data_IF_804339325175
#
_entry.id   IF_804339325175
#
_cell.length_a   1.000
_cell.length_b   1.000
_cell.length_c   1.000
_cell.angle_alpha   90.00
_cell.angle_beta   90.00
_cell.angle_gamma   90.00
#
_symmetry.space_group_name_H-M   'P 1'
#
loop_
_entity.id
_entity.type
_entity.pdbx_description
1 polymer ?
#
# COMPACT_ATOMS: atom_id res chain seq x y z
N UNK A 1 -14.28 41.60 19.78
CA UNK A 1 -13.29 40.27 19.96
C UNK A 1 -13.34 39.73 19.29
N UNK A 2 -13.54 39.51 17.69
CA UNK A 2 -13.78 38.50 16.80
C UNK A 2 -12.76 37.93 15.78
N UNK A 3 -11.24 38.27 15.84
CA UNK A 3 -10.28 37.85 14.96
C UNK A 3 -9.25 36.67 15.49
N UNK A 4 -9.95 35.36 15.49
CA UNK A 4 -9.15 34.53 15.64
C UNK A 4 -9.57 33.17 15.34
N UNK A 5 -10.00 32.79 14.13
CA UNK A 5 -10.84 31.53 13.42
C UNK A 5 -10.04 31.31 11.98
N UNK A 6 -9.44 32.54 11.18
CA UNK A 6 -8.82 32.02 10.21
C UNK A 6 -7.74 31.31 9.62
N UNK A 7 -6.63 31.14 10.94
CA UNK A 7 -5.14 30.84 10.67
C UNK A 7 -5.45 29.15 11.59
N UNK A 8 -6.56 28.61 11.79
CA UNK A 8 -6.36 27.41 12.32
C UNK A 8 -6.88 26.17 10.91
N UNK A 9 -7.75 26.56 9.57
CA UNK A 9 -7.99 25.65 8.97
C UNK A 9 -7.22 25.20 8.19
N UNK A 10 -6.10 26.08 8.01
CA UNK A 10 -4.78 25.46 7.08
C UNK A 10 -4.41 24.64 7.66
N UNK A 11 -3.70 25.03 8.87
CA UNK A 11 -2.89 24.07 9.73
C UNK A 11 -3.24 22.78 9.74
N UNK A 12 -4.79 22.57 10.22
CA UNK A 12 -5.11 21.47 10.31
C UNK A 12 -5.23 20.30 9.24
N UNK A 13 -5.26 21.63 7.45
CA UNK A 13 -5.44 20.56 6.47
C UNK A 13 -4.43 19.63 5.79
N UNK A 14 -3.08 20.81 6.61
CA UNK A 14 -1.88 20.40 6.08
C UNK A 14 -0.96 19.01 7.30
N UNK A 15 -2.11 19.04 8.27
CA UNK A 15 -1.26 18.00 9.65
C UNK A 15 -2.12 16.86 8.70
N UNK A 16 -3.34 17.39 8.33
CA UNK A 16 -4.24 15.68 7.83
C UNK A 16 -3.82 15.02 6.34
N UNK A 17 -3.02 16.05 5.54
CA UNK A 17 -2.34 15.88 4.24
C UNK A 17 -1.20 15.00 4.65
N UNK A 18 -0.72 15.60 5.73
CA UNK A 18 1.16 14.53 5.84
C UNK A 18 0.39 13.65 6.55
N UNK A 19 -0.20 13.23 7.72
CA UNK A 19 -0.49 11.96 8.17
C UNK A 19 -1.42 10.85 7.54
N UNK A 20 -2.42 11.59 6.60
CA UNK A 20 -2.67 10.38 4.86
C UNK A 20 -1.53 10.16 4.41
N UNK A 21 -0.55 11.15 3.77
CA UNK A 21 0.61 10.61 3.14
C UNK A 21 1.81 9.53 3.84
N UNK A 22 1.46 9.48 5.35
CA UNK A 22 2.76 8.67 6.33
C UNK A 22 1.89 7.63 6.00
N UNK A 23 0.33 7.54 6.17
CA UNK A 23 -0.44 6.45 6.52
C UNK A 23 -0.29 5.51 4.33
N UNK A 24 -0.43 6.23 3.64
CA UNK A 24 -0.27 5.99 2.50
C UNK A 24 1.00 5.31 1.92
N UNK A 25 2.34 5.96 2.54
CA UNK A 25 3.70 5.25 2.86
C UNK A 25 3.48 3.70 3.24
N UNK A 26 3.12 3.63 4.54
CA UNK A 26 2.91 2.20 5.57
C UNK A 26 2.14 1.23 4.60
N UNK A 27 1.04 1.60 3.54
CA UNK A 27 0.25 0.61 3.65
C UNK A 27 0.87 -0.09 2.21
N UNK A 28 1.67 1.52 1.06
CA UNK A 28 2.37 1.45 0.37
C UNK A 28 3.81 -0.22 0.38
N UNK A 29 4.44 0.32 1.83
CA UNK A 29 5.36 -0.62 2.33
C UNK A 29 5.27 -1.73 2.65
N UNK A 30 4.00 -1.89 3.20
CA UNK A 30 3.21 -3.54 3.24
C UNK A 30 2.69 -3.93 2.03
N UNK A 31 2.42 -3.65 0.88
CA UNK A 31 2.24 -3.49 -0.51
C UNK A 31 3.34 -4.43 -1.06
N UNK A 32 4.47 -3.45 -1.19
CA UNK A 32 6.24 -3.40 -1.49
C UNK A 32 6.46 -4.90 -0.68
N UNK A 33 6.13 -5.06 0.09
CA UNK A 33 6.67 -6.48 1.18
C UNK A 33 6.41 -7.77 0.67
N UNK A 34 4.73 -7.36 0.61
CA UNK A 34 3.96 -8.87 -0.16
C UNK A 34 4.49 -8.68 -1.69
N UNK A 35 4.56 -7.44 -2.59
CA UNK A 35 5.18 -8.46 -3.64
C UNK A 35 6.49 -8.75 -3.81
N UNK A 36 7.69 -8.37 -2.75
CA UNK A 36 8.71 -8.34 -3.39
C UNK A 36 9.09 -9.88 -2.88
N UNK A 37 8.42 -10.05 -1.91
CA UNK A 37 8.21 -11.69 -1.17
C UNK A 37 7.49 -12.67 -2.17
N UNK A 38 6.91 -12.13 -2.92
CA UNK A 38 5.96 -12.92 -4.21
C UNK A 38 7.73 -13.17 -4.83
N UNK A 39 7.74 -12.03 -5.50
CA UNK A 39 8.56 -11.82 -6.74
C UNK A 39 9.91 -12.94 -6.95
N UNK A 40 10.59 -12.67 -4.81
CA UNK A 40 12.03 -13.40 -5.00
C UNK A 40 11.33 -14.97 -5.15
N UNK A 41 10.78 -15.53 -4.41
CA UNK A 41 10.60 -16.95 -4.12
C UNK A 41 10.13 -17.38 -5.52
N UNK A 42 8.87 -16.87 -6.43
CA UNK A 42 8.37 -17.30 -7.41
C UNK A 42 9.04 -16.85 -8.77
N UNK A 43 10.07 -15.96 -8.38
CA UNK A 43 10.61 -15.58 -10.22
C UNK A 43 12.26 -15.70 -9.63
N UNK A 44 12.29 -15.25 -9.11
CA UNK A 44 14.25 -15.14 -8.66
C UNK A 44 14.67 -16.87 -8.51
N UNK A 45 13.89 -17.58 -7.12
CA UNK A 45 14.27 -18.66 -7.20
C UNK A 45 13.57 -19.90 -7.56
N UNK A 46 12.89 -19.56 -8.18
CA UNK A 46 12.15 -20.31 -9.48
C UNK A 46 11.23 -21.26 -8.64
N UNK A 47 10.70 -20.93 -6.91
CA UNK A 47 10.50 -21.70 -6.25
C UNK A 47 8.50 -21.29 -6.29
N UNK A 48 7.52 -23.10 -6.50
CA UNK A 48 6.53 -23.09 -5.70
C UNK A 48 6.49 -22.61 -4.65
N UNK A 49 6.11 -21.22 -3.96
CA UNK A 49 5.47 -21.37 -2.74
C UNK A 49 4.13 -21.67 -2.19
N UNK A 50 3.25 -22.21 -3.33
CA UNK A 50 2.23 -22.48 -2.53
C UNK A 50 1.29 -21.79 -2.10
N UNK A 51 0.79 -22.41 -0.91
CA UNK A 51 0.02 -21.43 0.35
C UNK A 51 0.54 -20.70 0.73
N UNK A 52 2.34 -19.93 0.86
CA UNK A 52 2.39 -19.20 1.33
C UNK A 52 2.62 -17.94 0.42
N UNK A 53 1.88 -17.88 -1.13
CA UNK A 53 1.38 -16.83 -1.60
C UNK A 53 0.11 -16.25 -0.89
N UNK A 54 -1.09 -17.45 -0.46
CA UNK A 54 -2.21 -17.30 0.18
C UNK A 54 -1.79 -16.31 1.34
N UNK A 55 -0.96 -17.08 2.14
CA UNK A 55 -0.40 -16.41 3.81
C UNK A 55 -0.28 -15.48 3.79
N UNK A 56 0.88 -14.91 2.54
CA UNK A 56 1.52 -13.88 2.42
C UNK A 56 0.59 -12.46 1.60
N UNK A 57 -0.44 -12.53 1.06
CA UNK A 57 -1.70 -12.32 1.02
C UNK A 57 -2.61 -11.87 1.48
N UNK A 58 -3.29 -12.28 2.79
CA UNK A 58 -3.69 -12.63 3.77
C UNK A 58 -2.80 -11.53 4.61
N UNK A 59 -1.39 -11.67 4.92
CA UNK A 59 -0.84 -11.12 6.10
C UNK A 59 -0.90 -9.33 5.31
N UNK A 60 -0.73 -9.05 3.75
CA UNK A 60 -0.92 -7.63 2.85
C UNK A 60 -2.45 -7.47 3.75
N UNK A 61 -3.48 -7.82 3.22
CA UNK A 61 -4.97 -7.43 3.75
C UNK A 61 -4.71 -7.09 5.42
N UNK A 62 -4.01 -8.21 6.29
CA UNK A 62 -4.35 -7.68 7.41
C UNK A 62 -2.99 -6.44 8.17
N UNK A 63 -1.96 -6.14 6.92
CA UNK A 63 -1.24 -5.01 6.90
C UNK A 63 -2.06 -3.86 6.41
N UNK A 64 -2.84 -3.90 5.63
CA UNK A 64 -3.79 -2.15 5.52
C UNK A 64 -5.41 -2.70 6.34
N UNK A 65 -5.77 -3.00 6.99
CA UNK A 65 -6.38 -3.17 8.01
C UNK A 65 -5.66 -2.60 8.91
N UNK A 66 -4.53 -2.81 9.27
CA UNK A 66 -3.63 -1.78 10.10
C UNK A 66 -3.78 -0.54 10.08
N UNK A 67 -3.10 -0.28 8.85
CA UNK A 67 -2.70 1.17 7.96
C UNK A 67 -4.36 2.31 8.60
N UNK A 68 -5.25 1.83 7.87
CA UNK A 68 -6.56 2.09 8.86
C UNK A 68 -6.79 2.06 9.83
N UNK A 69 -6.50 1.25 10.85
CA UNK A 69 -6.18 1.38 12.17
C UNK A 69 -5.70 3.22 12.72
N UNK A 70 -4.02 2.87 11.81
CA UNK A 70 -2.78 3.99 12.22
C UNK A 70 -3.79 5.48 11.09
N UNK A 71 -4.99 5.47 10.50
CA UNK A 71 -5.35 6.29 9.57
C UNK A 71 -7.01 6.84 10.72
N UNK A 72 -7.12 6.08 11.72
CA UNK A 72 -8.04 6.19 12.50
C UNK A 72 -7.46 6.85 13.62
N UNK A 73 -6.62 6.46 14.58
CA UNK A 73 -5.57 7.39 15.69
C UNK A 73 -5.70 8.47 15.16
N UNK A 74 -4.88 8.41 13.72
CA UNK A 74 -3.95 10.21 13.57
C UNK A 74 -5.51 11.16 13.58
N UNK A 75 -6.45 11.05 12.56
CA UNK A 75 -7.07 11.74 12.50
C UNK A 75 -8.54 11.53 13.81
N UNK A 76 -8.84 10.54 14.37
CA UNK A 76 -10.00 11.08 15.53
C UNK A 76 -8.72 10.77 16.78
N UNK A 77 -8.37 12.10 17.67
CA UNK A 77 -7.49 12.46 18.82
C UNK A 77 -8.53 11.74 19.87
N UNK A 78 -7.84 11.69 20.96
CA UNK A 78 -8.16 11.79 22.29
C UNK A 78 -9.18 12.73 22.59
N UNK A 79 -10.81 12.32 22.51
CA UNK A 79 -11.71 13.61 22.58
C UNK A 79 -13.51 12.97 23.34
N UNK A 80 -13.75 13.77 24.17
CA UNK A 80 -14.68 13.55 24.26
C UNK A 80 -16.21 12.54 23.70
N UNK A 81 -16.12 13.07 22.39
CA UNK A 81 -16.94 12.64 21.47
C UNK A 81 -16.44 11.53 20.26
N UNK A 82 -14.96 11.44 19.92
CA UNK A 82 -13.77 10.64 19.31
C UNK A 82 -13.06 9.44 19.93
N UNK A 83 -13.75 9.62 21.20
CA UNK A 83 -12.86 8.38 21.75
C UNK A 83 -12.53 7.15 21.73
N UNK A 84 -14.26 6.89 20.96
CA UNK A 84 -14.17 5.83 20.90
C UNK A 84 -13.99 5.21 19.51
N UNK A 85 -13.80 6.05 18.43
CA UNK A 85 -13.63 5.67 17.19
C UNK A 85 -11.90 6.21 17.28
N UNK A 86 -11.10 6.68 18.36
CA UNK A 86 -9.60 6.39 18.29
C UNK A 86 -9.50 5.03 18.75
N UNK A 87 -9.96 4.45 20.17
CA UNK A 87 -9.75 3.54 20.51
C UNK A 87 -9.82 2.13 19.77
N UNK A 88 -10.72 2.19 18.75
CA UNK A 88 -11.25 1.16 17.91
C UNK A 88 -9.80 0.94 16.89
N UNK A 89 -9.24 2.57 16.34
CA UNK A 89 -7.85 2.80 15.54
C UNK A 89 -7.14 2.23 16.05
N UNK A 90 -6.75 2.44 17.27
CA UNK A 90 -5.77 2.04 17.86
C UNK A 90 -5.71 0.62 18.24
N UNK A 91 -6.15 0.17 18.88
CA UNK A 91 -6.16 -1.49 18.84
C UNK A 91 -6.25 -2.16 17.36
N UNK A 92 -7.12 -1.88 16.73
CA UNK A 92 -7.02 -2.53 14.47
C UNK A 92 -5.35 -2.15 14.41
N UNK A 93 -4.72 -1.00 14.53
CA UNK A 93 -3.05 -1.06 14.47
C UNK A 93 -2.16 -1.58 15.15
N UNK A 94 -2.34 -1.48 16.42
CA UNK A 94 -1.55 -1.98 17.34
C UNK A 94 -0.89 -3.68 17.19
N UNK A 95 -2.61 -3.98 17.34
CA UNK A 95 -2.51 -5.94 17.32
C UNK A 95 -2.58 -6.21 16.12
N UNK A 96 -2.98 -5.55 14.58
CA UNK A 96 -3.12 -5.87 13.47
C UNK A 96 -1.22 -6.07 13.18
N UNK A 97 -0.66 -4.60 13.10
CA UNK A 97 0.87 -4.38 12.71
C UNK A 97 1.58 -5.51 13.32
N UNK A 98 1.38 -5.71 14.86
CA UNK A 98 2.38 -7.00 15.90
C UNK A 98 2.03 -8.08 15.09
N UNK A 99 0.70 -8.51 14.82
CA UNK A 99 0.24 -9.84 13.96
C UNK A 99 0.48 -9.88 12.65
N UNK A 100 1.04 -8.84 12.17
CA UNK A 100 1.54 -9.04 10.67
C UNK A 100 3.28 -8.63 10.66
N UNK A 101 3.81 -8.32 11.68
CA UNK A 101 5.59 -8.70 12.11
C UNK A 101 5.83 -10.13 12.29
N UNK A 102 4.76 -10.65 13.10
CA UNK A 102 5.20 -12.11 13.57
C UNK A 102 4.88 -13.00 11.93
N UNK A 103 3.85 -12.84 11.59
CA UNK A 103 3.33 -13.44 9.99
C UNK A 103 5.21 -12.91 8.85
N UNK A 104 5.55 -12.06 9.41
CA UNK A 104 6.91 -11.72 7.94
C UNK A 104 7.73 -12.40 8.84
N UNK A 105 7.78 -12.54 9.85
CA UNK A 105 9.15 -13.40 10.62
C UNK A 105 8.78 -14.76 10.51
N UNK A 106 7.66 -15.13 10.78
CA UNK A 106 7.04 -16.78 10.22
C UNK A 106 7.33 -17.10 8.55
N UNK A 107 7.10 -15.98 7.42
CA UNK A 107 7.78 -16.62 6.21
C UNK A 107 9.48 -16.52 5.90
N UNK A 108 10.00 -15.58 6.81
CA UNK A 108 11.22 -15.01 7.21
C UNK A 108 12.45 -16.11 7.50
N UNK A 109 11.31 -17.16 8.39
CA UNK A 109 12.33 -18.17 8.83
C UNK A 109 12.23 -19.52 8.43
N UNK A 110 11.08 -19.84 7.75
CA UNK A 110 10.27 -20.70 7.31
C UNK A 110 10.78 -20.97 5.80
N UNK A 111 10.79 -19.78 5.20
CA UNK A 111 10.92 -20.19 3.76
C UNK A 111 12.88 -19.86 3.04
N UNK A 112 13.22 -20.90 2.46
CA UNK A 112 14.32 -21.43 2.29
C UNK A 112 14.11 -21.04 0.80
N UNK A 113 15.60 -20.40 -0.04
CA UNK A 113 16.52 -19.48 0.39
C UNK A 113 15.95 -18.09 1.29
N UNK A 114 16.51 -17.62 2.09
CA UNK A 114 16.17 -16.25 2.80
C UNK A 114 16.49 -15.39 1.89
N UNK A 115 15.42 -14.56 1.51
CA UNK A 115 15.32 -13.43 1.02
C UNK A 115 16.65 -11.92 1.84
N UNK A 116 16.78 -12.11 2.82
CA UNK A 116 17.31 -11.16 4.07
C UNK A 116 18.37 -12.00 4.74
N UNK A 117 19.27 -11.66 5.36
CA UNK A 117 20.47 -11.94 6.33
C UNK A 117 19.55 -12.25 7.43
N UNK A 118 20.35 -13.58 8.06
CA UNK A 118 19.71 -13.87 9.19
C UNK A 118 19.66 -13.50 10.45
N UNK A 119 20.77 -12.38 10.51
CA UNK A 119 20.96 -11.56 11.12
C UNK A 119 19.95 -10.13 11.62
N UNK A 120 19.71 -9.42 10.21
CA UNK A 120 18.58 -8.93 10.44
C UNK A 120 17.05 -9.67 10.40
N UNK A 121 16.88 -10.85 10.10
CA UNK A 121 15.86 -11.45 10.90
C UNK A 121 15.35 -11.51 12.23
N UNK A 122 16.63 -11.86 13.02
CA UNK A 122 17.27 -12.41 14.53
C UNK A 122 16.73 -10.80 14.90
N UNK A 123 17.60 -9.12 14.28
CA UNK A 123 17.17 -7.83 14.82
C UNK A 123 15.19 -7.92 15.20
N UNK A 124 14.63 -8.37 14.08
CA UNK A 124 13.35 -8.16 13.71
C UNK A 124 12.94 -9.01 14.43
N UNK A 125 13.05 -10.12 14.90
CA UNK A 125 12.66 -10.97 16.18
C UNK A 125 12.46 -10.39 17.43
N UNK A 126 13.80 -10.20 18.07
CA UNK A 126 14.11 -8.83 18.95
C UNK A 126 13.00 -8.06 19.17
N UNK A 127 12.94 -7.37 18.04
CA UNK A 127 12.11 -6.41 18.00
C UNK A 127 10.62 -6.24 18.21
N UNK A 128 10.33 -7.70 17.24
CA UNK A 128 8.71 -8.07 17.99
C UNK A 128 8.39 -8.34 18.95
N UNK A 129 9.61 -9.32 19.34
CA UNK A 129 9.42 -9.65 20.88
C UNK A 129 8.95 -8.48 22.28
N UNK A 130 9.90 -7.61 22.03
CA UNK A 130 9.76 -6.47 22.52
C UNK A 130 8.10 -4.91 23.03
N UNK A 131 7.91 -5.37 21.85
CA UNK A 131 6.67 -4.72 21.34
C UNK A 131 5.86 -5.61 21.49
N UNK A 132 5.70 -6.97 21.71
CA UNK A 132 4.49 -7.68 21.94
C UNK A 132 4.16 -7.79 23.60
N UNK A 133 5.71 -8.00 24.16
CA UNK A 133 5.45 -7.76 25.39
C UNK A 133 5.20 -5.97 25.98
N UNK A 134 5.43 -5.28 25.17
CA UNK A 134 4.98 -3.59 25.55
C UNK A 134 3.47 -3.59 25.39
N UNK A 135 2.97 -4.14 24.30
CA UNK A 135 1.66 -4.21 23.70
C UNK A 135 0.71 -4.71 25.18
N UNK A 136 1.29 -6.05 25.81
CA UNK A 136 0.42 -6.71 26.91
C UNK A 136 0.85 -5.92 27.79
N UNK A 137 1.84 -5.75 27.89
CA UNK A 137 1.76 -4.42 29.49
C UNK A 137 0.93 -3.34 29.34
N UNK A 138 1.23 -2.64 28.04
CA UNK A 138 0.30 -1.78 28.18
C UNK A 138 -1.42 -1.51 28.17
N UNK A 139 -1.49 -3.28 27.64
CA UNK A 139 -2.95 -3.78 27.64
C UNK A 139 -3.48 -4.02 29.40
N UNK A 140 -2.74 -4.29 29.97
CA UNK A 140 -2.71 -4.67 31.61
C UNK A 140 -3.14 -3.53 32.48
N UNK A 141 -2.24 -2.75 31.86
CA UNK A 141 -2.22 -1.09 32.37
C UNK A 141 -3.60 -0.29 31.74
N UNK A 142 -3.82 -0.39 30.77
CA UNK A 142 -5.06 0.10 30.31
C UNK A 142 -6.54 -0.71 30.57
N UNK A 143 -6.24 -2.45 31.36
CA UNK A 143 -7.85 -2.67 31.85
C UNK A 143 -7.58 -3.11 32.95
N UNK A 144 -6.51 -3.47 33.62
CA UNK A 144 -6.41 -4.77 35.06
C UNK A 144 -5.81 -3.42 35.76
N UNK A 145 -5.45 -2.29 35.57
CA UNK A 145 -5.03 -0.68 36.37
C UNK A 145 -4.32 -1.34 37.59
N UNK A 146 -2.85 -2.21 37.34
CA UNK A 146 -2.25 -2.74 38.54
C UNK A 146 -1.86 -1.86 39.23
N UNK A 147 -1.21 -0.49 39.06
CA UNK A 147 -1.13 0.38 39.36
C UNK A 147 -2.33 1.77 40.40
N UNK A 148 -3.47 1.08 40.49
CA UNK A 148 -4.27 1.82 40.91
C UNK A 148 -4.22 1.42 42.86
N UNK A 149 -4.48 2.90 43.04
CA UNK A 149 -4.23 3.29 44.80
C UNK A 149 -5.60 2.74 45.54
N UNK A 150 -6.75 2.96 44.36
CA UNK A 150 -8.36 2.30 44.71
C UNK A 150 -9.30 2.28 44.25
N UNK A 151 -10.22 1.25 44.89
CA UNK A 151 -10.96 0.93 44.22
C UNK A 151 -12.13 1.66 43.63
N UNK A 152 -11.93 2.42 41.80
CA UNK A 152 -13.14 3.22 41.68
C UNK A 152 -13.20 3.24 39.88
N UNK A 153 -13.94 3.93 39.34
CA UNK A 153 -13.37 4.03 37.98
C UNK A 153 -13.03 5.14 37.46
N UNK A 154 -12.06 5.39 36.70
CA UNK A 154 -11.65 6.66 36.60
C UNK A 154 -12.61 7.74 36.13
N UNK A 155 -13.07 9.14 36.66
CA UNK A 155 -13.71 9.93 36.06
C UNK A 155 -13.43 10.70 35.10
N UNK A 156 -13.57 9.87 34.06
CA UNK A 156 -12.82 10.82 32.61
C UNK A 156 -13.26 11.94 31.95
N UNK A 157 -12.80 12.76 32.83
CA UNK A 157 -13.45 14.16 32.10
C UNK A 157 -13.87 14.12 30.57
N UNK A 158 -14.83 14.49 30.38
CA UNK A 158 -15.73 14.01 29.07
C UNK A 158 -15.44 15.56 28.44
N UNK A 159 -14.54 16.76 28.84
CA UNK A 159 -14.60 18.19 28.38
C UNK A 159 -13.32 19.35 28.62
N UNK A 160 -12.62 19.11 27.27
CA UNK A 160 -11.32 19.85 27.33
C UNK A 160 -10.71 18.24 27.01
N UNK A 161 -9.13 19.32 27.83
CA UNK A 161 -7.91 18.05 27.50
C UNK A 161 -7.83 17.69 28.71
N UNK A 162 -7.90 16.19 28.66
CA UNK A 162 -7.78 15.37 29.65
C UNK A 162 -6.32 15.66 30.62
N UNK A 163 -6.66 16.15 31.84
CA UNK A 163 -5.77 15.94 32.59
C UNK A 163 -5.75 15.37 33.72
N UNK A 164 -4.68 14.52 34.39
CA UNK A 164 -4.89 13.53 35.38
C UNK A 164 -4.06 14.04 36.60
N UNK A 165 -4.69 14.79 37.65
CA UNK A 165 -3.63 15.76 38.41
C UNK A 165 -2.88 14.45 39.08
N UNK A 166 -1.92 14.75 39.56
CA UNK A 166 -0.90 13.86 40.20
C UNK A 166 -1.46 13.15 41.50
N UNK A 167 -2.61 13.89 42.16
CA UNK A 167 -3.07 12.58 43.41
C UNK A 167 -4.21 11.98 42.71
N UNK A 168 -4.47 11.45 41.44
CA UNK A 168 -5.17 10.74 40.82
C UNK A 168 -5.07 9.35 41.48
N UNK A 169 -6.21 8.63 42.07
CA UNK A 169 -5.25 7.25 42.23
C UNK A 169 -4.76 6.34 41.18
N UNK A 170 -5.31 6.72 40.07
CA UNK A 170 -5.05 5.99 39.02
C UNK A 170 -3.76 6.87 37.90
N UNK A 171 -3.20 7.70 38.25
CA UNK A 171 -2.06 8.40 37.68
C UNK A 171 -0.86 7.45 37.36
N UNK A 172 -0.32 6.71 38.09
CA UNK A 172 0.45 5.94 37.44
C UNK A 172 -0.02 5.04 36.83
N UNK A 173 -1.04 4.27 36.24
CA UNK A 173 -1.78 3.44 35.16
C UNK A 173 -1.69 4.63 34.17
N UNK A 174 -1.82 5.82 34.19
CA UNK A 174 -2.04 6.44 32.95
C UNK A 174 -0.90 7.23 32.73
N UNK A 175 0.17 7.28 33.14
CA UNK A 175 1.63 7.61 32.76
C UNK A 175 2.19 6.29 32.05
N UNK A 176 1.99 4.77 33.02
CA UNK A 176 2.53 3.66 32.38
C UNK A 176 2.03 3.54 30.92
N UNK A 177 0.47 3.86 30.74
CA UNK A 177 0.17 3.41 29.41
C UNK A 177 0.41 4.43 28.34
N UNK A 178 0.57 5.58 28.87
CA UNK A 178 1.40 6.83 27.97
C UNK A 178 2.61 6.55 27.35
N UNK A 179 3.28 5.90 28.77
CA UNK A 179 4.93 5.87 28.14
C UNK A 179 4.84 4.75 26.95
N UNK A 180 3.80 3.29 27.54
CA UNK A 180 4.09 2.30 26.81
C UNK A 180 4.21 2.85 25.41
N UNK A 181 2.44 3.00 24.91
CA UNK A 181 1.95 3.72 23.69
C UNK A 181 3.15 3.99 22.88
N UNK A 182 3.77 5.35 23.46
CA UNK A 182 5.06 6.16 22.53
C UNK A 182 5.97 5.34 22.43
N UNK A 183 6.62 4.72 23.24
CA UNK A 183 7.55 3.12 22.85
C UNK A 183 7.43 2.46 21.93
N UNK A 184 6.19 1.83 22.43
CA UNK A 184 5.19 1.05 21.39
C UNK A 184 5.40 1.57 19.74
N UNK A 185 4.52 2.80 19.53
CA UNK A 185 4.42 3.73 18.01
C UNK A 185 6.02 3.58 17.79
N UNK A 186 7.53 4.13 18.26
CA UNK A 186 8.46 4.17 17.79
C UNK A 186 8.85 2.56 17.81
N UNK A 187 8.84 1.56 18.04
CA UNK A 187 9.38 0.07 17.81
C UNK A 187 9.04 0.07 15.91
N UNK A 188 7.23 0.31 16.10
CA UNK A 188 6.30 0.20 15.13
C UNK A 188 7.36 0.77 14.19
N UNK A 189 7.65 2.17 14.41
CA UNK A 189 8.05 2.68 13.52
C UNK A 189 9.82 2.16 12.80
N UNK A 190 10.27 1.96 13.84
CA UNK A 190 11.74 1.32 13.68
C UNK A 190 11.97 0.10 13.11
N UNK A 191 10.55 -0.77 13.02
CA UNK A 191 10.38 -2.15 12.39
C UNK A 191 9.65 -1.81 10.71
N UNK A 192 9.05 -1.02 10.80
CA UNK A 192 9.01 -0.28 9.16
C UNK A 192 10.07 0.26 8.78
N UNK A 193 11.31 0.81 9.13
CA UNK A 193 12.17 1.47 8.23
C UNK A 193 13.24 0.05 8.06
N UNK A 194 13.16 -0.35 9.34
CA UNK A 194 13.93 -2.08 8.92
C UNK A 194 13.77 -2.45 7.72
N UNK A 195 11.76 -2.99 7.56
CA UNK A 195 11.57 -3.46 5.94
C UNK A 195 12.02 -2.48 5.45
N UNK A 196 11.39 -1.22 5.17
CA UNK A 196 12.13 -0.70 3.98
C UNK A 196 13.34 -0.38 3.89
N UNK A 197 14.42 -0.53 4.70
CA UNK A 197 15.58 -0.92 3.95
C UNK A 197 15.46 -2.22 3.44
N UNK A 198 14.93 -3.25 2.89
CA UNK A 198 14.87 -4.51 2.46
C UNK A 198 14.90 -3.91 0.48
N UNK A 199 14.54 -2.59 0.82
CA UNK A 199 13.90 -2.14 -0.74
C UNK A 199 14.76 -1.08 -1.53
N UNK A 200 16.04 -0.93 -0.51
CA UNK A 200 17.51 -0.42 -1.39
C UNK A 200 18.11 -1.43 -1.96
N UNK A 201 17.47 -1.81 -1.95
CA UNK A 201 18.25 -3.36 -3.62
C UNK A 201 17.13 -3.30 -4.58
N UNK A 202 16.07 -3.01 -4.31
CA UNK A 202 14.50 -3.11 -5.62
C UNK A 202 14.86 -2.18 -6.24
N UNK A 203 14.93 -2.27 -7.76
CA UNK A 203 14.78 -1.30 -8.83
C UNK A 203 12.68 -1.70 -9.07
N UNK A 204 12.35 -0.43 -9.34
CA UNK A 204 11.49 -0.41 -9.79
C UNK A 204 10.91 -0.21 -11.04
N UNK A 205 10.59 -0.67 -12.31
CA UNK A 205 10.35 -0.63 -13.55
C UNK A 205 9.00 0.11 -13.67
N UNK A 206 8.75 1.22 -14.47
CA UNK A 206 7.87 1.68 -15.21
C UNK A 206 6.47 1.04 -15.47
N UNK A 207 5.47 1.06 -15.16
CA UNK A 207 4.31 0.74 -15.44
C UNK A 207 3.81 0.87 -17.42
N UNK A 208 3.87 -0.42 -18.04
CA UNK A 208 4.21 -0.59 -19.45
C UNK A 208 2.25 0.11 -19.53
N UNK A 209 2.86 1.17 -19.84
CA UNK A 209 1.38 1.79 -20.77
C UNK A 209 1.70 1.03 -22.28
N UNK A 210 0.54 0.82 -22.76
CA UNK A 210 0.37 0.79 -23.90
C UNK A 210 -0.87 1.48 -24.62
N UNK A 211 -0.58 2.08 -25.67
CA UNK A 211 -1.32 3.49 -26.30
C UNK A 211 -2.41 2.27 -26.95
N UNK A 212 -3.41 2.65 -26.31
CA UNK A 212 -4.59 1.83 -27.67
C UNK A 212 -5.48 2.68 -28.92
N UNK A 213 -4.13 3.06 -30.32
CA UNK A 213 -3.87 3.33 -31.07
C UNK A 213 -5.21 3.65 -31.71
N UNK A 214 -6.10 2.86 -31.73
CA UNK A 214 -7.79 2.87 -32.22
C UNK A 214 -8.21 3.78 -31.63
N UNK A 215 -8.22 4.23 -30.64
CA UNK A 215 -9.19 5.02 -29.62
C UNK A 215 -8.30 6.86 -29.95
N UNK A 216 -7.12 6.82 -30.20
CA UNK A 216 -6.36 7.71 -30.51
C UNK A 216 -6.43 8.36 -32.27
N UNK A 217 -6.68 7.44 -33.31
CA UNK A 217 -7.39 7.29 -34.61
C UNK A 217 -8.94 7.68 -34.90
N UNK A 218 -9.45 6.89 -33.87
CA UNK A 218 -10.87 7.69 -33.85
C UNK A 218 -11.36 9.11 -33.36
N UNK A 219 -10.73 9.63 -32.16
CA UNK A 219 -10.66 10.74 -31.54
C UNK A 219 -9.82 11.68 -32.21
N UNK A 220 -9.04 11.49 -32.81
CA UNK A 220 -8.75 12.18 -34.17
C UNK A 220 -9.48 12.47 -35.30
N UNK A 221 -10.08 11.65 -35.57
CA UNK A 221 -11.29 11.55 -36.46
C UNK A 221 -12.58 12.29 -36.66
N UNK A 222 -12.56 12.03 -35.23
CA UNK A 222 -13.94 12.82 -34.59
C UNK A 222 -13.72 14.75 -34.66
N UNK A 223 -12.45 14.58 -33.95
CA UNK A 223 -12.12 16.32 -33.77
C UNK A 223 -12.24 17.01 -35.55
N UNK A 224 -11.49 16.16 -36.25
CA UNK A 224 -10.75 16.64 -37.63
C UNK A 224 -12.75 16.95 -37.83
N UNK A 225 -13.55 15.83 -38.04
CA UNK A 225 -15.04 16.33 -38.36
C UNK A 225 -15.36 17.05 -37.57
N UNK A 226 -15.42 18.19 -36.47
CA UNK A 226 -16.22 18.44 -35.66
C UNK A 226 -16.02 20.08 -36.26
N UNK A 227 -14.37 19.84 -36.53
CA UNK A 227 -13.57 21.42 -36.98
C UNK A 227 -14.12 21.54 -38.34
N UNK A 228 -14.35 20.79 -39.47
CA UNK A 228 -14.96 20.87 -40.65
C UNK A 228 -16.25 21.39 -40.22
N UNK A 229 -17.27 20.75 -39.48
CA UNK A 229 -18.41 21.30 -38.85
C UNK A 229 -18.56 22.92 -38.46
N UNK A 230 -17.45 22.65 -37.95
CA UNK A 230 -17.46 24.42 -37.36
C UNK A 230 -17.00 25.48 -38.42
N UNK A 231 -15.84 24.87 -39.20
CA UNK A 231 -15.95 25.91 -40.46
C UNK A 231 -17.13 26.47 -41.18
N UNK A 232 -17.25 24.81 -41.52
CA UNK A 232 -18.78 25.24 -42.28
C UNK A 232 -20.03 26.12 -41.97
N UNK A 233 -19.80 26.22 -41.06
CA UNK A 233 -20.83 26.79 -40.24
C UNK A 233 -20.34 28.56 -40.12
N UNK A 234 -19.20 28.80 -39.90
CA UNK A 234 -18.64 29.90 -39.73
C UNK A 234 -17.97 30.77 -41.26
N UNK A 235 -18.08 29.73 -42.37
CA UNK A 235 -18.04 30.22 -43.79
C UNK A 235 -19.90 30.62 -44.52
N UNK A 236 -20.55 29.77 -43.72
CA UNK A 236 -22.36 30.05 -44.30
C UNK A 236 -22.91 30.18 -43.29
N UNK A 237 -23.08 31.42 -42.66
CA UNK A 237 -24.05 31.15 -41.00
C UNK A 237 -25.40 31.06 -41.49
N UNK A 238 -26.32 30.90 -43.15
CA UNK A 238 -27.58 30.46 -43.29
C UNK A 238 -27.81 29.25 -44.37
N UNK A 239 -27.06 28.54 -43.93
CA UNK A 239 -27.12 26.91 -44.41
C UNK A 239 -27.32 25.91 -44.09
N UNK A 240 -27.65 25.81 -42.30
CA UNK A 240 -28.06 25.28 -41.53
C UNK A 240 -29.44 24.97 -40.96
N UNK A 241 -30.20 25.47 -41.86
CA UNK A 241 -31.61 25.43 -41.96
C UNK A 241 -32.57 24.60 -42.67
N UNK A 242 -31.98 23.37 -42.77
CA UNK A 242 -32.57 22.35 -43.37
C UNK A 242 -31.95 20.54 -42.89
N UNK A 243 -31.65 20.53 -41.42
CA UNK A 243 -31.47 19.09 -41.25
C UNK A 243 -32.24 19.11 -39.51
N UNK A 244 -32.55 20.76 -39.42
CA UNK A 244 -33.51 20.28 -38.30
C UNK A 244 -34.82 20.18 -38.09
N UNK A 245 -35.08 19.21 -38.47
CA UNK A 245 -36.92 18.77 -38.82
C UNK A 245 -36.84 17.21 -38.13
N UNK A 246 -37.98 16.82 -37.10
CA UNK A 246 -38.74 16.19 -36.32
C UNK A 246 -37.94 15.20 -35.29
N UNK A 247 -38.21 16.02 -33.96
CA UNK A 247 -38.32 15.24 -32.74
C UNK A 247 -39.19 16.30 -31.79
N UNK A 248 -40.49 15.77 -31.94
CA UNK A 248 -41.47 16.35 -31.27
C UNK A 248 -41.57 15.42 -30.31
N UNK A 249 -42.18 15.83 -28.64
CA UNK A 249 -41.56 14.49 -27.75
C UNK A 249 -42.78 13.28 -28.08
N UNK A 250 -42.46 12.26 -27.26
CA UNK A 250 -43.24 11.53 -26.35
C UNK A 250 -42.14 10.82 -25.40
N UNK A 251 -42.16 10.96 -24.20
CA UNK A 251 -41.97 10.10 -23.20
C UNK A 251 -42.03 8.36 -23.34
N UNK A 252 -41.01 7.64 -23.13
CA UNK A 252 -40.98 6.05 -22.77
C UNK A 252 -39.98 5.41 -22.69
N UNK A 253 -39.49 4.69 -21.51
CA UNK A 253 -38.33 4.02 -21.16
C UNK A 253 -38.15 3.16 -22.39
N UNK A 254 -36.96 2.66 -21.68
CA UNK A 254 -36.11 1.19 -21.95
C UNK A 254 -35.40 0.41 -23.11
N UNK A 255 -34.23 0.23 -23.37
CA UNK A 255 -33.96 -0.93 -23.87
C UNK A 255 -33.23 -0.98 -24.83
N UNK A 256 -31.71 -1.02 -25.08
CA UNK A 256 -30.59 -1.38 -25.53
C UNK A 256 -30.87 -2.39 -26.78
N UNK A 257 -30.58 -2.76 -28.47
CA UNK A 257 -30.60 -3.41 -29.20
C UNK A 257 -28.99 -4.25 -29.32
N UNK A 258 -28.92 -5.23 -29.29
CA UNK A 258 -28.08 -5.55 -29.82
C UNK A 258 -27.09 -5.37 -30.98
N UNK A 259 -26.46 -5.30 -31.45
CA UNK A 259 -25.47 -5.04 -33.10
C UNK A 259 -25.11 -6.45 -33.75
N UNK A 260 -25.78 -6.64 -34.32
CA UNK A 260 -25.50 -8.49 -35.01
C UNK A 260 -24.71 -7.38 -36.21
N UNK A 261 -23.73 -7.93 -36.88
CA UNK A 261 -23.38 -7.81 -37.94
C UNK A 261 -23.50 -8.77 -39.32
N UNK A 262 -23.42 -7.68 -40.07
CA UNK A 262 -23.55 -8.29 -41.56
C UNK A 262 -22.04 -8.04 -42.00
N UNK A 263 -21.47 -8.64 -42.65
CA UNK A 263 -20.33 -8.80 -44.08
C UNK A 263 -20.76 -8.11 -45.59
N UNK A 264 -19.76 -7.47 -45.59
CA UNK A 264 -19.50 -7.35 -47.25
C UNK A 264 -18.28 -6.84 -47.76
N UNK A 265 -17.27 -7.51 -48.63
CA UNK A 265 -16.53 -7.86 -49.07
C UNK A 265 -16.29 -6.44 -49.82
N UNK A 266 -15.33 -5.07 -50.20
CA UNK A 266 -14.90 -4.88 -51.36
C UNK A 266 -13.56 -4.73 -51.37
N UNK A 267 -12.95 -5.06 -52.55
CA UNK A 267 -11.29 -4.98 -53.19
C UNK A 267 -10.35 -3.97 -52.93
N UNK A 268 -8.94 -3.89 -52.54
CA UNK A 268 -8.14 -3.25 -53.11
C UNK A 268 -8.18 -1.66 -54.09
N UNK A 269 -7.85 -0.78 -53.05
CA UNK A 269 -6.35 0.17 -53.26
C UNK A 269 -5.20 0.22 -52.59
N UNK A 270 -3.87 -0.44 -52.95
CA UNK A 270 -2.80 0.29 -51.96
C UNK A 270 -2.30 1.73 -52.54
N UNK A 271 -1.60 2.24 -51.88
CA UNK A 271 -0.23 3.19 -52.33
C UNK A 271 0.38 2.95 -51.54
N UNK A 272 1.90 2.19 -52.24
CA UNK A 272 3.08 2.27 -51.80
C UNK A 272 3.68 3.53 -51.59
N UNK A 273 4.97 3.08 -50.03
CA UNK A 273 5.89 3.80 -50.14
C UNK A 273 6.86 3.13 -48.72
N UNK A 274 8.14 2.66 -48.92
CA UNK A 274 9.18 2.10 -47.76
C UNK A 274 9.45 3.06 -46.85
N UNK A 275 9.41 3.21 -45.42
CA UNK A 275 10.06 3.77 -44.48
C UNK A 275 11.04 2.58 -44.15
N UNK A 276 12.17 2.48 -44.78
CA UNK A 276 13.62 1.71 -44.20
C UNK A 276 13.57 2.33 -42.76
N UNK A 277 13.45 2.08 -41.62
CA UNK A 277 13.83 2.37 -40.00
C UNK A 277 14.09 1.31 -39.64
N UNK A 278 15.97 1.29 -39.93
CA UNK A 278 16.71 1.50 -39.14
C UNK A 278 17.03 0.31 -37.46
N UNK A 279 17.67 -0.86 -38.07
CA UNK A 279 18.48 -1.85 -37.74
C UNK A 279 19.12 -1.42 -36.32
N UNK A 280 18.50 -0.06 -35.30
CA UNK A 280 19.31 -0.09 -34.61
C UNK A 280 18.77 0.34 -32.98
N UNK A 281 17.47 -0.71 -32.71
CA UNK A 281 16.74 -0.42 -31.65
C UNK A 281 16.59 -1.67 -31.24
N UNK A 282 17.29 -2.86 -32.01
CA UNK A 282 17.98 -4.16 -30.88
C UNK A 282 19.33 -4.23 -30.55
N UNK A 283 19.87 -3.35 -30.50
CA UNK A 283 21.44 -3.18 -29.69
C UNK A 283 20.97 -2.26 -28.58
N UNK A 284 20.09 -1.70 -28.23
CA UNK A 284 19.89 -1.07 -27.07
C UNK A 284 19.48 -1.92 -25.80
N UNK A 285 18.39 -2.73 -25.89
CA UNK A 285 17.68 -3.22 -25.47
C UNK A 285 18.70 -4.69 -24.71
N UNK A 286 20.00 -5.07 -24.83
CA UNK A 286 20.50 -5.55 -24.54
C UNK A 286 21.32 -5.73 -23.21
N UNK A 287 21.32 -4.15 -23.00
CA UNK A 287 22.86 -4.07 -22.34
C UNK A 287 21.75 -2.99 -20.90
N UNK A 288 21.69 -4.16 -20.08
CA UNK A 288 21.39 -3.64 -18.39
C UNK A 288 20.37 -4.49 -17.69
N UNK A 289 19.80 -5.42 -18.99
CA UNK A 289 19.74 -6.58 -17.75
C UNK A 289 20.79 -7.45 -16.95
N UNK A 290 21.10 -7.47 -15.61
CA UNK A 290 21.92 -7.97 -14.92
C UNK A 290 21.88 -9.85 -15.52
N UNK A 291 22.32 -10.25 -15.74
CA UNK A 291 22.30 -12.28 -16.70
C UNK A 291 21.12 -12.42 -15.68
N UNK A 292 20.43 -14.15 -15.98
CA UNK A 292 19.86 -14.46 -14.81
C UNK A 292 20.68 -15.03 -13.86
N UNK A 293 21.72 -15.63 -14.55
CA UNK A 293 22.84 -15.93 -13.48
C UNK A 293 23.20 -15.04 -11.80
N UNK A 294 23.34 -14.12 -12.32
CA UNK A 294 23.27 -12.93 -10.50
C UNK A 294 22.55 -13.43 -9.81
N UNK A 295 20.90 -13.43 -10.20
CA UNK A 295 19.83 -13.91 -9.27
C UNK A 295 20.11 -15.31 -8.84
N UNK A 296 20.37 -16.36 -9.85
CA UNK A 296 20.49 -17.71 -9.99
C UNK A 296 21.71 -18.39 -8.05
N UNK A 297 22.74 -16.97 -8.48
CA UNK A 297 23.69 -16.97 -7.31
C UNK A 297 23.39 -16.73 -5.96
N UNK A 298 22.29 -16.03 -6.06
CA UNK A 298 22.09 -15.84 -4.53
C UNK A 298 20.89 -16.30 -4.14
N UNK A 299 20.08 -17.23 -4.79
CA UNK A 299 19.28 -18.45 -3.97
C UNK A 299 20.36 -19.52 -4.10
N UNK A 300 21.22 -19.92 -4.43
CA UNK A 300 22.52 -20.82 -4.24
C UNK A 300 23.19 -20.45 -3.25
N UNK A 301 23.77 -19.55 -3.02
CA UNK A 301 24.78 -18.94 -2.08
C UNK A 301 23.97 -19.28 -0.83
N UNK A 302 22.74 -18.55 -0.72
CA UNK A 302 21.93 -18.41 0.48
C UNK A 302 21.38 -20.28 0.71
N UNK A 303 21.59 -21.03 -0.05
CA UNK A 303 21.12 -22.55 0.01
C UNK A 303 22.50 -22.86 0.82
N UNK A 304 23.80 -22.47 0.03
CA UNK A 304 24.73 -23.40 0.92
C UNK A 304 25.02 -22.66 2.35
N UNK A 305 24.95 -21.32 2.56
CA UNK A 305 25.72 -20.84 3.68
C UNK A 305 24.00 -21.13 4.82
N UNK A 306 23.41 -22.05 4.45
CA UNK A 306 22.13 -22.57 5.67
C UNK A 306 22.40 -24.40 5.73
N UNK A 307 23.34 -24.63 5.14
CA UNK A 307 23.90 -26.01 5.33
C UNK A 307 25.31 -26.52 5.97
N UNK A 308 24.99 -25.54 7.05
CA UNK A 308 26.24 -26.04 8.18
C UNK A 308 25.56 -27.23 8.99
N UNK A 309 25.81 -28.40 8.10
CA UNK A 309 25.41 -29.77 8.93
C UNK A 309 26.75 -29.93 10.04
N UNK A 310 26.80 -30.41 10.85
CA UNK A 310 27.94 -30.79 11.65
C UNK A 310 28.29 -32.01 11.01
N UNK A 311 29.50 -32.33 10.83
CA UNK A 311 30.60 -33.03 9.98
C UNK A 311 30.60 -33.92 11.26
N UNK A 312 30.18 -34.96 11.28
CA UNK A 312 29.97 -36.30 11.83
C UNK A 312 31.66 -36.82 12.15
N UNK A 313 32.38 -36.61 13.07
CA UNK A 313 33.63 -37.45 13.28
C UNK A 313 34.15 -38.62 13.48
N UNK A 314 34.41 -39.40 12.41
CA UNK A 314 34.36 -40.59 12.85
C UNK A 314 35.19 -40.82 13.86
N UNK A 315 35.19 -41.25 15.11
CA UNK A 315 36.31 -41.74 15.88
C UNK A 315 36.18 -43.59 15.34
N UNK A 316 37.42 -43.79 14.93
CA UNK A 316 37.70 -45.45 15.30
C UNK A 316 38.47 -45.59 16.20
N UNK A 317 37.94 -46.36 16.71
CA UNK A 317 38.24 -47.23 17.66
C UNK A 317 39.83 -48.19 17.33
#
# INVERSE_FOLDING_TARGET
MTQAKIGLVPLFSVTFALLAFFIGLVAMTIYLIHRYTILFYSVVCEKDIGDWKTFSFLLMLLGFLASLGMSMVANFQEGPILLSVHNTGAFTFFIGIILYFWGQLIIAYSLKPRMVSIHLTNIRLVLTLTASSLLVFHMVCLFAEPFAKSAGKQEVNQFGIARVPSNDPHFLNHIATTVSEWILALLVELQILLYMYDFASVSLHTPKMSVQESNIFANKQIASQTDQIYYAHEVNPYSGSRLIGEFSDTTTQRRLPRVDHPSTVLDNVQPSLPLTLSKSQDTFARAKLAPHSTYNHVCRRNARNGSSAPQKTNHRE
#
